data_IF_083767342279
#
_entry.id   IF_083767342279
#
_cell.length_a   1.000
_cell.length_b   1.000
_cell.length_c   1.000
_cell.angle_alpha   90.00
_cell.angle_beta   90.00
_cell.angle_gamma   90.00
#
_symmetry.space_group_name_H-M   'P 1'
#
loop_
_entity.id
_entity.type
_entity.pdbx_description
1 polymer ?
#
# COMPACT_ATOMS: atom_id res chain seq x y z
N UNK A 1 -20.52 -6.42 -3.60
CA UNK A 1 -19.90 -5.72 -2.86
C UNK A 1 -18.68 -6.02 -1.90
N UNK A 2 -17.97 -7.11 -2.49
CA UNK A 2 -16.67 -7.10 -2.07
C UNK A 2 -15.83 -5.56 -2.56
N UNK A 3 -15.72 -5.20 -4.20
CA UNK A 3 -15.00 -4.14 -4.63
C UNK A 3 -15.50 -2.94 -3.29
N UNK A 4 -16.46 -2.54 -3.32
CA UNK A 4 -16.69 -0.86 -2.56
C UNK A 4 -16.08 -1.54 -1.21
N UNK A 5 -16.52 -2.13 -0.31
CA UNK A 5 -15.64 -2.68 0.76
C UNK A 5 -14.36 -2.53 0.98
N UNK A 6 -13.25 -2.96 -0.53
CA UNK A 6 -12.15 -2.66 -0.48
C UNK A 6 -11.52 -1.16 -0.76
N UNK A 7 -12.03 -0.77 -1.88
CA UNK A 7 -12.04 0.46 -2.32
C UNK A 7 -12.09 1.53 -1.03
N UNK A 8 -12.90 1.17 0.53
CA UNK A 8 -13.47 1.86 1.52
C UNK A 8 -12.02 1.30 2.28
N UNK A 9 -11.61 0.72 2.57
CA UNK A 9 -10.25 -0.30 3.29
C UNK A 9 -8.76 0.84 2.80
N UNK A 10 -9.26 0.65 1.11
CA UNK A 10 -7.60 1.59 0.83
C UNK A 10 -8.06 3.11 0.84
N UNK A 11 -8.51 3.55 0.80
CA UNK A 11 -9.19 4.96 1.21
C UNK A 11 -8.87 5.36 2.55
N UNK A 12 -8.71 4.36 3.35
CA UNK A 12 -9.21 4.51 5.21
C UNK A 12 -7.59 4.50 5.35
N UNK A 13 -6.52 3.71 4.85
CA UNK A 13 -4.99 3.54 4.83
C UNK A 13 -4.30 4.92 3.87
N UNK A 14 -5.00 5.42 2.73
CA UNK A 14 -4.71 6.38 2.19
C UNK A 14 -5.04 7.63 3.17
N UNK A 15 -5.79 7.80 4.04
CA UNK A 15 -5.78 9.04 4.71
C UNK A 15 -5.24 8.83 5.65
N UNK A 16 -4.41 7.87 6.55
CA UNK A 16 -3.53 7.55 7.28
C UNK A 16 -2.10 7.78 6.79
N UNK A 17 -1.92 7.36 5.39
CA UNK A 17 -0.63 8.00 4.67
C UNK A 17 -0.72 9.50 4.70
N UNK A 18 -1.43 9.94 4.07
CA UNK A 18 -1.70 11.52 4.21
C UNK A 18 -1.51 12.32 5.54
N UNK A 19 -2.10 11.55 6.85
CA UNK A 19 -2.16 12.34 7.87
C UNK A 19 -0.74 12.26 8.79
N UNK A 20 0.06 11.16 8.27
CA UNK A 20 1.22 11.10 8.81
C UNK A 20 2.32 11.61 7.63
N UNK A 21 2.68 11.93 6.69
CA UNK A 21 3.10 12.50 5.59
C UNK A 21 3.03 14.49 6.41
N UNK A 22 1.71 14.25 6.60
CA UNK A 22 1.66 15.92 6.95
C UNK A 22 2.26 15.98 8.43
N UNK A 23 2.07 14.79 9.45
CA UNK A 23 2.76 15.16 10.99
C UNK A 23 4.11 15.07 10.62
N UNK A 24 4.84 14.14 9.52
CA UNK A 24 6.53 14.28 9.56
C UNK A 24 6.88 15.39 8.90
N UNK A 25 6.23 16.64 9.05
CA UNK A 25 7.03 18.16 8.69
C UNK A 25 7.58 18.47 10.29
N UNK A 26 6.78 18.09 11.38
CA UNK A 26 6.85 18.42 12.53
C UNK A 26 7.74 17.39 13.19
N UNK A 27 7.21 15.90 12.88
CA UNK A 27 8.32 14.96 13.54
C UNK A 27 8.41 13.88 12.68
N UNK A 28 9.57 14.53 11.72
CA UNK A 28 10.04 13.74 10.99
C UNK A 28 10.52 11.88 11.03
N UNK A 29 11.02 11.25 12.33
CA UNK A 29 11.79 10.43 12.17
C UNK A 29 10.72 9.51 12.11
N UNK A 30 9.53 9.43 13.04
CA UNK A 30 8.86 8.52 13.26
C UNK A 30 7.91 8.34 12.29
N UNK A 31 7.11 9.73 12.00
CA UNK A 31 5.86 9.84 10.96
C UNK A 31 6.45 9.54 9.52
N UNK A 32 7.62 9.38 9.31
CA UNK A 32 8.44 9.10 8.05
C UNK A 32 8.02 7.67 7.92
N UNK A 33 8.50 6.87 8.67
CA UNK A 33 9.02 5.04 9.08
C UNK A 33 7.61 4.61 8.85
N UNK A 34 6.54 5.30 9.50
CA UNK A 34 4.74 4.92 9.58
C UNK A 34 4.58 4.96 8.30
N UNK A 35 4.65 6.40 7.51
CA UNK A 35 4.16 6.79 6.68
C UNK A 35 4.89 5.97 5.54
N UNK A 36 5.72 5.44 5.01
CA UNK A 36 6.14 4.60 4.53
C UNK A 36 6.10 3.31 4.75
N UNK A 37 5.68 2.46 6.05
CA UNK A 37 5.20 1.55 6.14
C UNK A 37 3.92 1.16 5.60
N UNK A 38 2.93 1.93 5.84
CA UNK A 38 1.97 2.01 5.11
C UNK A 38 1.89 2.50 3.78
N UNK A 39 2.74 2.92 2.93
CA UNK A 39 3.07 3.04 1.42
C UNK A 39 3.39 1.76 1.07
N UNK A 40 4.06 0.77 1.22
CA UNK A 40 4.33 -0.45 1.44
C UNK A 40 3.47 -1.78 1.37
N UNK A 41 2.80 -1.14 2.43
CA UNK A 41 1.60 -2.13 2.68
C UNK A 41 0.65 -2.18 1.72
N UNK A 42 -0.22 -0.79 1.24
CA UNK A 42 -1.00 -0.13 -0.01
C UNK A 42 -0.66 -0.81 -1.11
N UNK A 43 0.82 -0.56 -1.74
CA UNK A 43 1.05 -1.12 -2.58
C UNK A 43 0.92 -2.25 -3.07
N UNK A 44 1.34 -3.03 -2.11
CA UNK A 44 1.09 -4.60 -1.76
C UNK A 44 -0.04 -4.91 -2.20
N UNK A 45 -1.08 -4.30 -1.33
CA UNK A 45 -2.47 -4.59 -1.31
C UNK A 45 -3.10 -4.36 -2.94
N UNK A 46 -2.79 -3.19 -3.57
CA UNK A 46 -3.04 -2.88 -4.86
C UNK A 46 -2.84 -3.66 -5.99
N UNK A 47 -1.76 -3.80 -5.81
CA UNK A 47 -0.75 -4.96 -6.96
C UNK A 47 -1.61 -6.04 -6.66
N UNK A 48 -1.90 -6.76 -5.37
CA UNK A 48 -2.43 -8.35 -5.27
C UNK A 48 -3.87 -8.28 -6.19
N UNK A 49 -4.64 -6.65 -5.59
CA UNK A 49 -6.11 -6.82 -6.15
C UNK A 49 -5.97 -6.55 -7.70
N UNK A 50 -4.91 -6.03 -8.22
CA UNK A 50 -4.62 -5.67 -9.83
C UNK A 50 -4.67 -7.03 -10.79
N UNK A 51 -3.69 -8.26 -10.01
CA UNK A 51 -3.93 -9.45 -10.35
C UNK A 51 -5.12 -10.31 -9.90
N UNK A 52 -5.66 -9.92 -8.98
CA UNK A 52 -6.84 -10.71 -8.45
C UNK A 52 -7.66 -10.24 -10.06
N UNK A 53 -8.07 -8.88 -10.44
CA UNK A 53 -8.97 -8.17 -11.55
C UNK A 53 -8.58 -8.96 -12.84
N UNK A 54 -7.14 -8.90 -12.91
CA UNK A 54 -6.72 -9.45 -14.17
C UNK A 54 -7.42 -11.08 -14.32
N UNK A 55 -7.66 -11.64 -13.24
CA UNK A 55 -7.63 -13.37 -13.00
C UNK A 55 -6.46 -14.01 -13.16
N UNK A 56 -5.41 -13.49 -13.01
CA UNK A 56 -4.09 -14.35 -12.48
C UNK A 56 -4.53 -15.17 -11.43
N UNK A 57 -4.28 -16.86 -11.65
CA UNK A 57 -4.32 -17.72 -10.47
C UNK A 57 -3.10 -17.04 -9.56
N UNK A 58 -3.38 -17.59 -8.70
CA UNK A 58 -2.50 -17.12 -7.07
C UNK A 58 -0.94 -17.90 -7.18
N UNK A 59 -0.70 -19.01 -7.68
CA UNK A 59 0.12 -19.73 -8.28
C UNK A 59 1.31 -19.41 -9.22
N UNK A 60 0.98 -18.15 -10.20
CA UNK A 60 1.38 -17.61 -11.11
C UNK A 60 1.61 -16.35 -10.78
N UNK A 61 1.59 -15.49 -9.34
CA UNK A 61 1.25 -14.24 -9.37
C UNK A 61 2.78 -13.40 -8.86
N UNK A 62 3.64 -14.48 -8.64
CA UNK A 62 5.15 -14.26 -8.42
C UNK A 62 5.76 -13.79 -9.60
N UNK A 63 5.26 -13.85 -11.10
CA UNK A 63 6.32 -13.79 -12.06
C UNK A 63 5.68 -12.37 -12.61
N UNK A 64 4.55 -12.13 -11.77
CA UNK A 64 4.23 -10.76 -12.43
C UNK A 64 4.37 -9.34 -11.03
N UNK A 65 4.57 -10.02 -9.94
CA UNK A 65 5.18 -9.17 -8.42
C UNK A 65 5.99 -8.24 -8.84
N UNK A 66 5.63 -6.65 -8.75
CA UNK A 66 7.00 -5.91 -8.93
C UNK A 66 7.67 -6.23 -7.33
N UNK A 67 9.20 -5.40 -7.87
CA UNK A 67 9.45 -5.31 -6.13
C UNK A 67 8.79 -3.74 -5.85
N UNK A 68 8.32 -4.14 -4.68
CA UNK A 68 7.84 -2.80 -3.94
C UNK A 68 9.08 -2.08 -3.37
N UNK A 69 8.68 -0.78 -4.09
CA UNK A 69 9.81 0.30 -3.43
C UNK A 69 10.12 0.88 -2.23
N UNK A 70 8.74 0.63 -1.61
CA UNK A 70 8.89 1.46 -0.34
C UNK A 70 8.96 0.70 0.90
N UNK A 71 10.00 -0.86 0.45
CA UNK A 71 9.98 -2.08 1.24
C UNK A 71 11.75 -1.04 2.03
N UNK A 72 12.28 -0.49 0.99
CA UNK A 72 13.76 -0.60 0.86
C UNK A 72 13.85 1.29 0.71
N UNK A 73 13.72 1.94 2.26
CA UNK A 73 13.86 3.17 2.37
C UNK A 73 15.34 2.72 3.63
N UNK A 74 16.59 3.07 3.14
CA UNK A 74 17.92 3.31 3.64
C UNK A 74 17.24 4.24 4.56
#
# INVERSE_FOLDING_TARGET
>A
MKTARRISAMANELNELQACLGRASVRPCKDVQTAQRIAAELASALEEWHLEALHIPEAERDVYRSTNPYFFSH
#
